data_IF_658928233049
#
_entry.id   IF_658928233049
#
_cell.length_a   1.000
_cell.length_b   1.000
_cell.length_c   1.000
_cell.angle_alpha   90.00
_cell.angle_beta   90.00
_cell.angle_gamma   90.00
#
_symmetry.space_group_name_H-M   'P 1'
#
loop_
_entity.id
_entity.type
_entity.pdbx_description
1 polymer ?
#
# COMPACT_ATOMS: atom_id res chain seq x y z
N UNK A 1 13.80 5.48 14.58
CA UNK A 1 12.01 5.03 14.41
C UNK A 1 11.99 4.45 12.25
N UNK A 2 12.83 4.86 11.51
CA UNK A 2 13.04 4.49 10.66
C UNK A 2 14.04 2.91 10.69
N UNK A 3 15.06 2.80 11.45
CA UNK A 3 16.07 2.11 11.80
C UNK A 3 15.48 0.85 12.05
N UNK A 4 15.05 0.84 12.91
CA UNK A 4 14.08 0.00 13.95
C UNK A 4 12.98 -0.92 13.12
N UNK A 5 11.88 -0.10 12.12
CA UNK A 5 11.38 -0.99 10.93
C UNK A 5 12.43 -1.81 10.12
N UNK A 6 13.44 -0.95 9.96
CA UNK A 6 14.45 -2.37 8.58
C UNK A 6 14.90 -3.33 9.74
N UNK A 7 15.03 -3.14 10.65
CA UNK A 7 15.68 -4.23 11.32
C UNK A 7 14.74 -5.39 11.75
N UNK A 8 13.60 -4.99 11.99
CA UNK A 8 12.41 -5.71 12.34
C UNK A 8 12.00 -6.31 10.95
N UNK A 9 11.96 -6.08 9.96
CA UNK A 9 11.78 -6.75 8.87
C UNK A 9 12.55 -6.35 7.17
N UNK A 10 13.79 -7.03 7.70
CA UNK A 10 14.98 -6.39 6.39
C UNK A 10 14.53 -6.94 5.16
N UNK A 11 13.30 -8.26 4.75
CA UNK A 11 12.99 -8.76 4.09
C UNK A 11 11.48 -8.01 3.44
N UNK A 12 11.33 -7.08 4.29
CA UNK A 12 9.83 -6.22 3.62
C UNK A 12 10.41 -4.93 3.35
N UNK A 13 12.26 -4.77 3.32
CA UNK A 13 12.55 -2.94 3.04
C UNK A 13 13.13 -3.08 1.93
N UNK A 14 12.20 -2.43 0.96
CA UNK A 14 13.07 -2.79 -0.88
C UNK A 14 13.10 -1.33 -1.12
N UNK A 15 14.54 -0.98 -1.69
CA UNK A 15 14.72 0.44 -2.08
C UNK A 15 15.15 0.19 -3.71
N UNK A 16 14.64 1.32 -4.54
CA UNK A 16 15.14 1.45 -5.81
C UNK A 16 16.12 2.82 -5.78
N UNK A 17 17.59 2.55 -6.79
CA UNK A 17 18.59 3.17 -6.80
C UNK A 17 18.61 3.45 -8.51
N UNK A 18 19.53 4.83 -8.29
CA UNK A 18 20.20 4.31 -9.49
C UNK A 18 21.20 3.89 -9.87
N UNK A 19 21.46 3.58 -10.78
CA UNK A 19 22.15 2.68 -11.50
C UNK A 19 24.05 3.19 -11.36
N UNK A 20 23.80 4.15 -11.38
CA UNK A 20 25.04 5.34 -12.41
C UNK A 20 25.80 5.45 -10.59
N UNK A 21 24.41 6.15 -10.09
CA UNK A 21 25.31 6.86 -8.95
C UNK A 21 25.06 5.95 -7.73
N UNK A 22 24.43 5.03 -7.37
CA UNK A 22 24.02 4.21 -6.40
C UNK A 22 22.96 4.92 -5.17
N UNK A 23 22.60 6.64 -5.99
CA UNK A 23 21.77 6.90 -4.70
C UNK A 23 20.32 6.34 -4.42
N UNK A 24 19.95 6.51 -3.52
CA UNK A 24 18.44 6.13 -3.60
C UNK A 24 17.10 7.09 -3.74
N UNK A 25 16.72 6.29 -4.59
CA UNK A 25 15.54 7.31 -5.73
C UNK A 25 14.12 6.92 -5.27
N UNK A 26 13.47 5.51 -4.39
CA UNK A 26 12.90 5.55 -3.57
C UNK A 26 12.62 4.63 -2.43
N UNK A 27 12.27 4.67 -1.36
CA UNK A 27 11.78 3.10 -1.05
C UNK A 27 10.45 3.11 -0.24
N UNK A 28 10.28 1.49 -0.08
CA UNK A 28 8.82 0.75 0.80
C UNK A 28 9.63 -0.11 1.52
N UNK A 29 8.84 0.44 2.79
CA UNK A 29 8.66 -0.60 3.98
C UNK A 29 7.44 -1.36 4.47
N UNK A 30 7.40 -2.58 4.66
CA UNK A 30 5.92 -3.29 4.80
C UNK A 30 6.58 -3.47 6.16
N UNK A 31 5.50 -4.64 7.06
CA UNK A 31 5.33 -5.45 7.77
C UNK A 31 4.09 -6.71 7.63
N UNK A 32 4.36 -7.79 8.43
CA UNK A 32 3.48 -8.71 8.19
C UNK A 32 2.07 -8.04 9.28
N UNK A 33 1.41 -8.34 8.62
CA UNK A 33 0.09 -8.65 9.88
C UNK A 33 -0.83 -9.58 9.71
N UNK A 34 -2.50 -9.24 10.65
CA UNK A 34 -3.76 -9.85 9.91
C UNK A 34 -4.98 -9.06 9.95
N UNK A 35 -5.64 -9.44 9.45
CA UNK A 35 -6.98 -8.67 8.67
C UNK A 35 -7.60 -8.38 9.99
N UNK A 36 -7.88 -9.22 11.18
CA UNK A 36 -8.54 -8.62 12.43
C UNK A 36 -7.85 -7.38 13.05
N UNK A 37 -6.48 -7.59 12.80
CA UNK A 37 -5.74 -6.51 13.90
C UNK A 37 -5.90 -5.68 12.93
N UNK A 38 -5.83 -5.45 11.86
CA UNK A 38 -5.67 -4.23 10.60
C UNK A 38 -7.33 -3.32 11.18
N UNK A 39 -8.05 -3.80 11.18
CA UNK A 39 -9.51 -3.84 11.21
C UNK A 39 -9.70 -2.83 12.63
N UNK A 40 -8.81 -3.09 13.79
CA UNK A 40 -9.17 -2.95 15.12
C UNK A 40 -7.96 -1.72 15.34
N UNK A 41 -7.12 -1.28 14.80
CA UNK A 41 -6.32 0.16 14.80
C UNK A 41 -7.12 1.18 14.20
N UNK A 42 -6.82 2.03 15.26
CA UNK A 42 -7.97 3.40 15.60
C UNK A 42 -7.08 4.59 14.23
N UNK A 43 -5.57 4.26 14.39
CA UNK A 43 -4.74 4.83 13.84
C UNK A 43 -4.09 4.86 12.86
N UNK A 44 -2.78 5.22 11.90
CA UNK A 44 -3.02 4.64 10.85
C UNK A 44 -1.17 4.34 11.82
N UNK A 45 -0.64 5.01 12.87
CA UNK A 45 0.44 4.75 13.67
C UNK A 45 0.45 3.04 14.89
N UNK A 46 -0.87 3.20 15.06
CA UNK A 46 -1.52 1.86 15.61
C UNK A 46 -1.44 0.78 14.51
N UNK A 47 -1.34 1.03 13.11
CA UNK A 47 -1.37 -0.31 12.34
C UNK A 47 0.30 -0.31 11.90
N UNK A 48 1.21 0.72 12.36
CA UNK A 48 2.50 0.71 11.22
C UNK A 48 3.25 0.41 12.71
N UNK A 49 2.72 0.31 13.96
CA UNK A 49 3.33 -0.52 15.24
C UNK A 49 3.73 -2.27 14.85
N UNK A 50 5.00 -2.69 15.42
CA UNK A 50 5.26 -3.82 15.66
C UNK A 50 4.23 -4.49 16.34
N UNK A 51 3.78 -5.29 16.11
CA UNK A 51 2.83 -6.43 17.18
C UNK A 51 3.83 -7.46 17.38
N UNK A 52 3.33 -7.49 18.73
CA UNK A 52 3.59 -9.53 19.35
C UNK A 52 3.22 -10.15 18.55
N UNK A 53 4.07 -11.22 17.62
CA UNK A 53 3.63 -12.47 16.55
C UNK A 53 3.58 -12.11 15.37
N UNK A 54 3.75 -10.89 14.63
CA UNK A 54 4.01 -10.25 13.33
C UNK A 54 5.23 -11.46 12.66
N UNK A 55 6.00 -11.91 13.30
CA UNK A 55 7.22 -12.44 12.49
C UNK A 55 6.00 -13.86 11.90
N UNK A 56 5.74 -15.04 13.05
CA UNK A 56 5.01 -16.11 13.33
C UNK A 56 3.94 -16.05 12.34
N UNK A 57 3.30 -15.14 11.89
CA UNK A 57 2.04 -14.96 11.38
C UNK A 57 1.89 -14.98 9.45
N UNK A 58 1.59 -16.65 9.68
CA UNK A 58 1.19 -16.70 8.73
C UNK A 58 -0.10 -16.57 7.95
N UNK A 59 0.10 -15.38 7.78
CA UNK A 59 -1.74 -14.85 7.59
C UNK A 59 -2.20 -14.28 6.19
N UNK A 60 -0.62 -14.31 4.96
CA UNK A 60 -1.04 -14.17 4.06
C UNK A 60 -1.18 -12.43 3.85
N UNK A 61 -1.26 -11.31 4.93
CA UNK A 61 -1.58 -10.39 4.76
C UNK A 61 -0.23 -9.22 5.37
N UNK A 62 0.06 -8.45 4.26
CA UNK A 62 1.20 -6.66 4.69
C UNK A 62 0.49 -5.81 5.27
N UNK A 63 0.93 -4.78 5.57
CA UNK A 63 1.00 -3.32 6.04
C UNK A 63 1.73 -2.71 5.50
N UNK A 64 1.75 -1.92 4.07
CA UNK A 64 2.57 -0.91 4.29
C UNK A 64 2.95 0.25 5.01
N UNK A 65 4.01 0.20 5.53
CA UNK A 65 3.89 1.47 6.64
C UNK A 65 4.60 3.25 5.80
N UNK A 66 5.68 2.59 4.90
CA UNK A 66 6.13 3.96 4.65
C UNK A 66 6.46 3.61 3.12
N UNK A 67 5.98 4.64 2.27
CA UNK A 67 6.26 5.38 0.51
C UNK A 67 7.13 5.88 0.84
N UNK A 68 8.94 6.15 0.12
CA UNK A 68 9.25 7.75 -0.65
C UNK A 68 9.89 7.56 -1.53
N UNK A 69 9.81 8.53 -2.06
CA UNK A 69 10.00 9.09 -3.75
C UNK A 69 10.63 9.66 -3.91
N UNK A 70 11.38 10.62 -4.43
CA UNK A 70 11.88 11.34 -4.99
C UNK A 70 12.01 11.04 -6.85
N UNK A 71 11.67 10.25 -7.28
CA UNK A 71 11.26 9.87 -8.98
C UNK A 71 10.23 9.10 -8.98
N UNK A 72 9.09 9.68 -9.82
CA UNK A 72 8.11 8.50 -9.81
C UNK A 72 8.47 7.05 -10.60
N UNK A 73 9.23 7.23 -11.61
CA UNK A 73 9.49 5.58 -12.70
C UNK A 73 9.88 4.75 -11.35
N UNK A 74 10.79 5.29 -9.92
CA UNK A 74 11.69 4.65 -9.07
C UNK A 74 10.20 4.10 -8.61
N UNK A 75 9.18 4.59 -7.75
CA UNK A 75 8.66 4.35 -7.20
C UNK A 75 7.39 3.06 -8.17
N UNK A 76 7.21 3.80 -9.00
CA UNK A 76 6.56 2.72 -10.32
C UNK A 76 7.41 1.49 -10.09
N UNK A 77 8.73 1.51 -10.23
CA UNK A 77 9.79 -0.07 -10.24
C UNK A 77 9.22 -0.80 -9.10
N UNK A 78 9.03 0.06 -8.04
CA UNK A 78 8.93 -0.77 -6.56
C UNK A 78 7.84 -1.69 -6.69
N UNK A 79 6.57 -0.91 -7.15
CA UNK A 79 5.72 -1.48 -7.20
C UNK A 79 6.01 -3.03 -8.08
N UNK A 80 6.47 -2.73 -9.57
CA UNK A 80 6.27 -3.67 -10.62
C UNK A 80 7.66 -4.88 -9.86
N UNK A 81 8.13 -4.62 -9.11
CA UNK A 81 9.02 -5.50 -8.49
C UNK A 81 8.58 -6.20 -7.61
N UNK A 82 7.80 -5.46 -6.35
CA UNK A 82 6.99 -6.33 -5.25
C UNK A 82 5.87 -6.93 -5.36
N UNK A 83 4.63 -6.63 -6.21
CA UNK A 83 3.86 -7.92 -6.82
C UNK A 83 4.24 -8.70 -6.93
N UNK A 84 4.81 -9.27 -7.63
CA UNK A 84 5.45 -10.80 -7.89
C UNK A 84 6.24 -11.20 -6.85
N UNK A 85 6.94 -10.41 -6.16
CA UNK A 85 7.43 -10.33 -5.17
C UNK A 85 6.50 -11.44 -3.78
N UNK A 86 5.38 -10.69 -3.47
CA UNK A 86 5.00 -10.82 -2.44
C UNK A 86 3.91 -12.34 -2.67
N UNK A 87 3.70 -11.80 -4.09
CA UNK A 87 2.70 -13.43 -4.77
C UNK A 87 3.82 -14.71 -4.31
N UNK A 88 5.01 -14.90 -4.68
CA UNK A 88 5.95 -15.59 -4.62
C UNK A 88 6.76 -16.23 -2.70
N UNK A 89 6.17 -14.77 -1.99
CA UNK A 89 6.43 -15.24 -0.82
C UNK A 89 5.37 -15.74 -0.19
N UNK A 90 4.17 -15.67 -0.79
CA UNK A 90 2.96 -16.32 -0.52
C UNK A 90 2.10 -15.15 -0.02
N UNK A 91 2.06 -14.28 0.05
CA UNK A 91 1.42 -13.00 0.61
C UNK A 91 -0.02 -12.86 -0.71
N UNK A 92 -1.58 -12.58 -0.02
CA UNK A 92 -2.45 -12.42 -0.48
C UNK A 92 -3.01 -10.61 -0.44
N UNK A 93 -2.67 -10.14 0.41
CA UNK A 93 -3.08 -8.98 0.72
C UNK A 93 -2.47 -7.98 0.84
N UNK A 94 -2.24 -7.02 0.92
CA UNK A 94 -1.43 -5.72 1.30
C UNK A 94 -2.76 -4.44 1.40
N UNK A 95 -2.49 -4.00 2.71
CA UNK A 95 -2.83 -2.79 3.33
C UNK A 95 -2.09 -1.07 3.12
N UNK A 96 -2.72 -0.56 3.14
CA UNK A 96 -1.97 0.86 3.23
C UNK A 96 -3.17 1.84 3.78
N UNK A 97 -2.45 2.46 4.35
CA UNK A 97 -2.90 3.97 5.21
C UNK A 97 -2.31 4.76 4.03
N UNK A 98 -3.74 5.49 3.29
CA UNK A 98 -3.48 6.73 2.83
C UNK A 98 -4.11 8.04 3.61
N UNK A 99 -3.69 9.33 3.10
CA UNK A 99 -4.40 10.36 3.19
C UNK A 99 -5.13 10.78 2.01
N UNK A 100 -6.09 11.79 2.42
CA UNK A 100 -7.11 12.11 0.99
C UNK A 100 -6.84 13.25 1.04
N UNK A 101 -5.94 14.18 0.31
CA UNK A 101 -5.23 15.31 0.38
C UNK A 101 -6.49 15.98 -0.36
N UNK A 102 -7.36 16.01 -1.22
CA UNK A 102 -8.45 16.41 -1.66
C UNK A 102 -9.28 17.29 -0.64
N UNK A 103 -9.54 16.66 0.28
CA UNK A 103 -10.93 16.58 1.33
C UNK A 103 -11.41 18.06 0.94
N UNK A 104 -10.11 18.53 1.95
CA UNK A 104 -10.63 20.24 2.37
C UNK A 104 -11.19 20.87 1.15
N UNK A 105 -10.42 21.02 -0.11
CA UNK A 105 -10.78 21.65 -0.92
C UNK A 105 -12.43 21.04 -1.89
N UNK A 106 -12.55 19.84 -1.82
CA UNK A 106 -13.58 19.45 -1.75
C UNK A 106 -14.93 19.67 -0.86
N UNK A 107 -14.63 19.79 0.38
CA UNK A 107 -15.51 20.19 1.07
C UNK A 107 -15.99 21.77 0.95
N UNK A 108 -15.41 22.26 0.69
CA UNK A 108 -15.39 23.91 0.67
C UNK A 108 -15.57 24.09 -0.01
N UNK A 109 -15.88 23.49 -1.49
CA UNK A 109 -17.26 23.82 -2.56
C UNK A 109 -18.40 22.95 -2.35
N UNK A 110 -18.35 21.77 -1.90
CA UNK A 110 -19.29 21.15 -1.60
C UNK A 110 -19.83 20.50 0.19
N UNK A 111 -20.37 22.07 0.68
CA UNK A 111 -20.89 22.01 2.19
C UNK A 111 -22.05 21.07 2.22
N UNK A 112 -21.93 20.29 3.19
CA UNK A 112 -23.16 19.38 3.43
C UNK A 112 -23.01 17.78 3.24
N UNK A 113 -21.84 17.26 1.70
CA UNK A 113 -21.27 16.24 1.61
C UNK A 113 -21.09 15.23 2.42
N UNK A 114 -21.12 13.99 2.69
CA UNK A 114 -20.13 13.31 3.63
C UNK A 114 -18.60 13.24 3.18
N UNK A 115 -18.00 13.40 4.04
CA UNK A 115 -16.59 12.30 3.92
C UNK A 115 -16.51 11.00 3.23
N UNK A 116 -17.36 10.44 3.51
CA UNK A 116 -17.60 9.02 3.11
C UNK A 116 -18.00 9.16 1.41
N UNK A 117 -18.78 10.07 1.13
CA UNK A 117 -19.34 10.53 0.05
C UNK A 117 -18.21 10.91 -1.18
N UNK A 118 -17.12 11.69 -0.53
CA UNK A 118 -15.88 11.96 -0.98
C UNK A 118 -15.07 10.95 -1.73
N UNK A 119 -14.86 10.55 -0.77
CA UNK A 119 -13.74 8.84 -0.63
C UNK A 119 -14.19 8.47 -1.74
N UNK A 120 -15.77 7.93 -1.77
CA UNK A 120 -15.87 6.39 -2.90
C UNK A 120 -16.32 7.13 -4.02
N UNK A 121 -16.32 8.65 -3.99
CA UNK A 121 -16.43 9.53 -5.42
C UNK A 121 -15.60 9.05 -6.33
N UNK A 122 -16.14 8.89 -7.70
CA UNK A 122 -15.29 8.87 -8.73
C UNK A 122 -15.74 9.60 -10.00
N UNK A 123 -14.66 9.78 -10.81
CA UNK A 123 -14.76 10.50 -12.30
C UNK A 123 -14.14 8.89 -13.01
N UNK A 124 -14.84 8.92 -13.96
CA UNK A 124 -14.09 7.73 -15.42
C UNK A 124 -13.75 6.68 -14.74
N UNK A 125 -14.05 5.87 -13.74
CA UNK A 125 -14.08 5.03 -12.94
C UNK A 125 -12.61 4.91 -12.10
N UNK A 126 -12.09 6.18 -11.53
CA UNK A 126 -10.77 6.79 -10.72
C UNK A 126 -11.42 7.55 -9.45
N UNK A 127 -10.81 7.02 -8.25
CA UNK A 127 -10.69 8.05 -7.39
C UNK A 127 -10.62 9.48 -7.48
N UNK A 128 -11.92 10.11 -6.92
CA UNK A 128 -11.65 11.75 -7.58
C UNK A 128 -10.42 12.28 -6.25
N UNK A 129 -10.06 11.96 -5.48
CA UNK A 129 -9.03 12.46 -4.62
C UNK A 129 -7.81 11.67 -5.60
N UNK A 130 -6.74 12.35 -4.91
CA UNK A 130 -5.64 12.52 -5.89
C UNK A 130 -4.71 11.20 -5.52
N UNK A 131 -4.45 11.14 -3.47
CA UNK A 131 -3.87 9.79 -3.13
C UNK A 131 -4.66 9.01 -3.79
N UNK A 132 -5.54 8.94 -3.62
CA UNK A 132 -6.62 7.21 -3.75
C UNK A 132 -6.22 6.77 -5.07
N UNK A 133 -6.64 8.04 -6.00
CA UNK A 133 -6.20 7.56 -7.70
C UNK A 133 -4.94 6.94 -7.64
N UNK A 134 -3.95 7.66 -7.15
CA UNK A 134 -2.40 7.56 -7.30
C UNK A 134 -2.45 5.69 -7.15
N UNK A 135 -3.05 5.31 -5.73
CA UNK A 135 -2.95 3.97 -5.43
C UNK A 135 -4.25 3.17 -5.76
N UNK A 136 -4.73 3.39 -6.35
CA UNK A 136 -6.09 2.83 -7.32
C UNK A 136 -5.20 2.30 -8.65
N UNK A 137 -4.65 3.22 -9.29
CA UNK A 137 -3.79 2.79 -10.18
C UNK A 137 -2.42 2.02 -9.80
N UNK A 138 -2.16 1.66 -8.85
CA UNK A 138 -1.16 0.80 -8.34
C UNK A 138 -2.21 -0.98 -7.65
N UNK A 139 -3.06 -1.17 -7.82
CA UNK A 139 -3.86 -2.12 -7.43
C UNK A 139 -4.91 -2.32 -6.09
N UNK A 140 -4.45 -0.81 -5.38
CA UNK A 140 -5.05 -0.65 -4.28
C UNK A 140 -6.80 -0.04 -4.38
N UNK A 141 -7.59 -0.98 -4.97
CA UNK A 141 -8.68 -0.95 -5.72
C UNK A 141 -10.05 -1.14 -4.54
N UNK A 142 -9.74 -0.71 -3.30
CA UNK A 142 -10.52 -1.53 -2.23
C UNK A 142 -10.32 -0.52 -0.84
N UNK A 143 -11.60 0.52 -0.46
CA UNK A 143 -11.75 0.82 0.44
C UNK A 143 -11.91 0.21 1.42
N UNK A 144 -11.43 0.08 2.49
CA UNK A 144 -11.68 -0.96 3.51
C UNK A 144 -12.51 -0.17 4.79
N UNK A 145 -11.85 1.19 5.16
CA UNK A 145 -12.56 2.11 6.11
C UNK A 145 -12.06 3.34 5.64
N UNK A 146 -12.99 3.93 6.28
CA UNK A 146 -12.09 5.78 6.14
C UNK A 146 -12.47 5.38 7.78
N UNK A 147 -11.57 6.30 8.33
CA UNK A 147 -11.07 6.39 9.94
C UNK A 147 -10.82 7.97 10.14
N UNK A 148 -11.94 9.08 10.90
CA UNK A 148 -10.68 10.31 11.94
C UNK A 148 -10.03 10.29 12.33
N UNK A 149 -9.10 10.94 12.30
CA UNK A 149 -7.74 11.33 13.20
C UNK A 149 -6.88 10.23 13.13
N UNK A 150 -6.84 9.64 11.37
CA UNK A 150 -6.16 8.50 11.48
C UNK A 150 -4.67 8.92 10.88
N UNK A 151 -4.52 10.24 10.28
CA UNK A 151 -3.25 10.56 10.15
C UNK A 151 -3.03 12.03 10.24
N UNK A 152 -2.30 12.85 10.89
CA UNK A 152 -2.03 13.99 11.51
C UNK A 152 -1.63 14.81 9.72
N UNK A 153 -2.90 14.99 9.38
CA UNK A 153 -2.81 15.64 7.83
C UNK A 153 -3.83 16.34 7.63
N UNK A 154 -3.22 17.59 7.62
CA UNK A 154 -4.13 18.96 7.59
C UNK A 154 -5.33 18.82 6.14
N UNK A 155 -4.23 18.83 5.23
CA UNK A 155 -5.51 18.86 4.03
C UNK A 155 -6.22 18.07 3.66
N UNK A 156 -5.97 16.51 4.80
CA UNK A 156 -7.22 15.72 4.90
C UNK A 156 -8.18 15.81 5.88
N UNK A 157 -8.26 16.78 6.67
CA UNK A 157 -9.06 17.00 7.94
C UNK A 157 -8.62 15.80 8.76
N UNK A 158 -7.42 15.36 9.09
CA UNK A 158 -7.01 14.23 9.62
C UNK A 158 -7.95 12.75 9.38
N UNK A 159 -8.58 13.39 8.70
CA UNK A 159 -9.44 11.54 7.89
C UNK A 159 -8.13 10.64 6.93
N UNK A 160 -8.03 9.73 7.34
CA UNK A 160 -7.61 8.58 6.49
C UNK A 160 -8.13 7.26 5.91
N UNK A 161 -7.79 7.20 4.99
CA UNK A 161 -8.49 5.57 4.26
C UNK A 161 -7.58 4.76 4.22
N UNK A 162 -8.06 3.53 4.97
CA UNK A 162 -7.49 2.17 4.90
C UNK A 162 -7.84 1.39 3.69
N UNK A 163 -6.56 1.19 3.01
CA UNK A 163 -6.59 0.97 1.33
C UNK A 163 -6.58 -0.68 0.99
N UNK A 164 -6.80 -1.59 0.43
CA UNK A 164 -6.73 -2.87 0.53
C UNK A 164 -6.49 -3.33 -1.64
N UNK A 165 -5.01 -3.73 -1.44
CA UNK A 165 -4.83 -4.12 -3.08
C UNK A 165 -4.85 -6.18 -2.50
N UNK A 166 -5.27 -6.61 -3.49
CA UNK A 166 -5.29 -8.06 -3.60
C UNK A 166 -4.10 -8.70 -4.59
N UNK A 167 -3.30 -9.48 -3.88
CA UNK A 167 -1.84 -9.98 -4.35
C UNK A 167 -2.39 -10.46 -5.91
N UNK A 168 -2.17 -10.05 -6.90
CA UNK A 168 -2.44 -11.28 -8.18
C UNK A 168 -1.70 -12.44 -8.21
N UNK A 169 -3.37 -13.39 -8.52
CA UNK A 169 -2.92 -14.71 -8.62
C UNK A 169 -2.52 -15.32 -6.91
N UNK A 170 -2.63 -15.12 -5.53
CA UNK A 170 -2.18 -15.57 -4.69
C UNK A 170 -3.55 -16.48 -4.36
N UNK A 171 -4.74 -16.55 -5.07
CA UNK A 171 -5.46 -17.62 -4.51
C UNK A 171 -4.87 -19.38 -4.48
N UNK A 172 -3.76 -19.26 -5.78
CA UNK A 172 -3.38 -20.52 -6.09
C UNK A 172 -1.52 -20.51 -5.32
N UNK A 173 -1.10 -19.41 -4.35
CA UNK A 173 0.42 -19.05 -4.32
C UNK A 173 0.82 -20.41 -3.88
N UNK A 174 0.48 -21.51 -3.89
CA UNK A 174 1.32 -22.88 -3.45
C UNK A 174 2.13 -23.40 -4.99
N UNK A 175 1.22 -22.97 -6.03
CA UNK A 175 1.99 -23.33 -7.37
C UNK A 175 2.71 -22.17 -7.78
N UNK A 176 3.58 -21.14 -7.52
CA UNK A 176 3.31 -19.94 -7.78
C UNK A 176 4.66 -19.79 -6.62
N UNK A 177 5.20 -20.82 -5.71
CA UNK A 177 6.09 -20.37 -5.08
C UNK A 177 6.92 -21.84 -5.41
N UNK A 178 6.70 -22.58 -6.65
CA UNK A 178 7.20 -23.24 -7.57
C UNK A 178 7.93 -23.05 -8.79
N UNK A 179 7.65 -21.27 -9.02
CA UNK A 179 8.01 -20.41 -10.33
C UNK A 179 9.32 -19.52 -10.02
N UNK A 180 10.40 -20.08 -10.81
CA UNK A 180 11.16 -18.72 -10.40
C UNK A 180 11.20 -17.48 -10.71
N UNK A 181 11.21 -16.39 -9.88
CA UNK A 181 11.01 -15.24 -9.72
C UNK A 181 11.33 -14.35 -10.90
N UNK A 182 12.13 -14.27 -11.87
CA UNK A 182 12.45 -13.60 -12.68
C UNK A 182 11.80 -14.12 -14.13
N UNK A 183 10.62 -15.14 -13.70
CA UNK A 183 9.65 -16.00 -14.87
C UNK A 183 8.70 -14.85 -14.27
N UNK A 184 8.30 -14.78 -13.20
CA UNK A 184 6.49 -13.99 -12.95
C UNK A 184 7.42 -12.60 -13.18
N UNK A 185 8.61 -12.01 -13.22
CA UNK A 185 8.73 -10.42 -13.37
C UNK A 185 8.68 -10.68 -14.96
N UNK A 186 8.74 -11.62 -15.97
CA UNK A 186 8.71 -11.49 -17.48
C UNK A 186 7.28 -11.27 -17.37
N UNK A 187 6.03 -12.20 -16.71
CA UNK A 187 5.25 -11.93 -16.91
C UNK A 187 4.25 -10.64 -16.62
N UNK A 188 5.04 -9.84 -15.83
CA UNK A 188 4.58 -8.38 -15.15
C UNK A 188 3.49 -7.72 -16.53
N UNK A 189 3.78 -7.56 -17.38
CA UNK A 189 3.05 -7.02 -18.55
C UNK A 189 1.65 -7.38 -18.48
N UNK A 190 1.64 -8.71 -18.28
CA UNK A 190 0.22 -9.75 -18.84
C UNK A 190 -0.36 -9.94 -17.70
N UNK A 191 0.41 -9.73 -16.22
CA UNK A 191 -0.57 -10.24 -15.14
C UNK A 191 -0.88 -8.92 -14.00
N UNK A 192 0.12 -8.02 -14.28
CA UNK A 192 0.25 -7.08 -13.15
C UNK A 192 0.70 -6.03 -13.83
N UNK A 193 1.05 -5.32 -14.85
CA UNK A 193 0.37 -4.17 -15.32
C UNK A 193 -0.68 -3.64 -15.39
N UNK A 194 -1.82 -4.54 -15.11
CA UNK A 194 -3.08 -4.32 -15.62
C UNK A 194 -4.15 -3.45 -14.65
N UNK A 195 -3.24 -3.58 -12.91
CA UNK A 195 -3.55 -3.13 -11.74
C UNK A 195 -3.84 -1.57 -11.73
#
# INVERSE_FOLDING_TARGET
MLASRIAAFPTLSVGAFCVHTGAALASLFMKPTRHDVIHRCSTWEDCARRQHGDESAATGTLFGISLSSIDPKAANAIFEFFWPYALKQGWSDIYLGSPVPGLRDWRSKNPGITVAQYVRSQRQGLPLDPQLRYYFKKGFRQIVAIKDNYFPHEPSLDVGVLIRGRVPLSGLSFLWKRVPLPWLQRMKKLVFVCL
#
